data_IF_051810095495
#
_entry.id   IF_051810095495
#
_cell.length_a   1.000
_cell.length_b   1.000
_cell.length_c   1.000
_cell.angle_alpha   90.00
_cell.angle_beta   90.00
_cell.angle_gamma   90.00
#
_symmetry.space_group_name_H-M   'P 1'
#
loop_
_entity.id
_entity.type
_entity.pdbx_description
1 polymer ?
#
# COMPACT_ATOMS: atom_id res chain seq x y z
N UNK A 1 15.80 26.86 -75.02
CA UNK A 1 17.27 26.09 -74.60
C UNK A 1 17.35 26.24 -72.98
N UNK A 2 18.08 25.06 -72.43
CA UNK A 2 17.58 24.18 -71.37
C UNK A 2 17.77 24.08 -69.87
N UNK A 3 16.81 24.39 -69.32
CA UNK A 3 17.12 23.47 -67.86
C UNK A 3 17.81 23.93 -66.67
N UNK A 4 17.80 24.88 -66.12
CA UNK A 4 17.91 24.97 -64.37
C UNK A 4 17.20 24.21 -63.80
N UNK A 5 18.34 22.95 -63.68
CA UNK A 5 17.89 21.64 -62.55
C UNK A 5 18.63 22.14 -61.17
N UNK A 6 18.10 22.70 -59.95
CA UNK A 6 18.63 22.79 -58.82
C UNK A 6 18.89 21.20 -58.14
N UNK A 7 20.04 20.45 -58.38
CA UNK A 7 19.83 18.75 -57.92
C UNK A 7 21.24 18.79 -57.26
N UNK A 8 22.12 19.89 -56.21
CA UNK A 8 22.91 19.14 -55.49
C UNK A 8 22.13 19.09 -53.91
N UNK A 9 20.87 17.71 -53.94
CA UNK A 9 20.72 17.77 -52.46
C UNK A 9 22.07 16.81 -51.85
N UNK A 10 21.90 17.17 -50.84
CA UNK A 10 23.21 16.69 -50.30
C UNK A 10 23.03 15.66 -49.50
N UNK A 11 23.65 15.11 -50.22
CA UNK A 11 23.68 13.30 -49.49
C UNK A 11 23.51 13.26 -48.09
N UNK A 12 24.11 13.48 -47.25
CA UNK A 12 24.25 13.84 -45.69
C UNK A 12 22.43 14.36 -45.34
N UNK A 13 22.30 15.23 -46.17
CA UNK A 13 20.60 15.42 -45.03
C UNK A 13 19.94 14.44 -45.42
N UNK A 14 19.81 13.29 -46.29
CA UNK A 14 19.37 12.21 -46.69
C UNK A 14 19.46 11.35 -45.52
N UNK A 15 20.55 11.08 -45.47
CA UNK A 15 21.17 10.08 -44.47
C UNK A 15 20.41 10.77 -43.23
N UNK A 16 20.66 11.90 -42.89
CA UNK A 16 20.12 11.75 -41.60
C UNK A 16 19.12 11.90 -41.16
N UNK A 17 17.77 12.41 -42.37
CA UNK A 17 16.54 11.91 -42.21
C UNK A 17 16.25 10.86 -42.10
N UNK A 18 16.62 10.13 -42.88
CA UNK A 18 16.49 8.50 -42.87
C UNK A 18 16.75 8.23 -41.87
N UNK A 19 17.78 8.17 -41.39
CA UNK A 19 18.01 7.85 -39.68
C UNK A 19 17.09 8.16 -38.77
N UNK A 20 17.08 9.52 -38.41
CA UNK A 20 15.56 10.27 -37.50
C UNK A 20 14.42 9.67 -38.13
N UNK A 21 13.86 9.11 -39.15
CA UNK A 21 12.52 8.22 -39.77
C UNK A 21 12.72 6.91 -38.98
N UNK A 22 13.89 6.25 -39.21
CA UNK A 22 14.13 4.63 -39.04
C UNK A 22 14.19 4.58 -37.64
N UNK A 23 14.83 5.83 -36.57
CA UNK A 23 14.60 6.04 -35.04
C UNK A 23 13.23 6.10 -34.46
N UNK A 24 12.39 6.84 -35.12
CA UNK A 24 11.17 7.33 -35.13
C UNK A 24 10.12 6.19 -34.88
N UNK A 25 9.89 5.64 -36.18
CA UNK A 25 9.93 4.70 -36.61
C UNK A 25 9.86 3.16 -35.10
N UNK A 26 10.88 2.93 -34.90
CA UNK A 26 11.41 2.05 -34.12
C UNK A 26 10.96 2.66 -32.51
N UNK A 27 11.26 3.76 -31.77
CA UNK A 27 9.92 3.99 -30.72
C UNK A 27 9.05 4.24 -31.09
N UNK A 28 8.30 4.31 -32.06
CA UNK A 28 6.71 3.81 -32.35
C UNK A 28 6.41 2.71 -32.31
N UNK A 29 7.12 1.59 -33.16
CA UNK A 29 6.78 0.77 -32.77
C UNK A 29 7.17 -0.29 -31.56
N UNK A 30 8.17 0.18 -30.88
CA UNK A 30 8.22 -0.36 -29.77
C UNK A 30 7.34 0.35 -28.65
N UNK A 31 6.95 1.75 -28.83
CA UNK A 31 5.88 2.11 -28.03
C UNK A 31 4.03 1.64 -28.27
N UNK A 32 3.89 1.31 -29.18
CA UNK A 32 3.43 0.28 -29.85
C UNK A 32 2.97 -0.83 -29.43
N UNK A 33 4.32 -1.86 -29.54
CA UNK A 33 4.00 -2.79 -29.12
C UNK A 33 4.39 -3.07 -27.30
N UNK A 34 4.49 -1.75 -26.66
CA UNK A 34 4.04 -2.06 -25.13
C UNK A 34 3.20 -1.69 -24.95
N UNK A 35 2.86 -0.81 -25.75
CA UNK A 35 1.15 -0.56 -25.48
C UNK A 35 0.09 -1.67 -25.85
N UNK A 36 0.51 -2.10 -27.08
CA UNK A 36 -0.38 -3.21 -27.61
C UNK A 36 -0.86 -4.52 -26.23
N UNK A 37 0.90 -4.81 -26.10
CA UNK A 37 1.03 -5.67 -24.96
C UNK A 37 0.59 -5.09 -23.54
N UNK A 38 0.45 -4.12 -23.03
CA UNK A 38 -0.22 -3.12 -21.93
C UNK A 38 -1.83 -3.62 -22.45
N UNK A 39 -2.43 -3.41 -23.11
CA UNK A 39 -3.63 -3.56 -23.72
C UNK A 39 -4.03 -4.90 -23.78
N UNK A 40 -3.14 -5.85 -24.45
CA UNK A 40 -3.48 -7.20 -24.16
C UNK A 40 -3.68 -7.73 -22.94
N UNK A 41 -2.80 -7.53 -22.06
CA UNK A 41 -2.57 -7.89 -21.00
C UNK A 41 -3.85 -7.08 -19.77
N UNK A 42 -4.00 -5.60 -19.86
CA UNK A 42 -5.79 -5.41 -19.43
C UNK A 42 -6.81 -5.99 -19.79
N UNK A 43 -7.36 -6.86 -21.20
CA UNK A 43 -7.74 -7.62 -21.66
C UNK A 43 -8.34 -9.04 -21.13
N UNK A 44 -7.15 -9.78 -20.23
CA UNK A 44 -7.15 -10.70 -19.67
C UNK A 44 -6.90 -11.94 -20.95
N UNK A 45 -6.71 -11.83 -22.05
CA UNK A 45 -6.32 -12.66 -23.14
C UNK A 45 -4.60 -13.08 -23.89
N UNK A 46 -4.03 -12.89 -22.63
CA UNK A 46 -2.71 -13.32 -22.81
C UNK A 46 -2.71 -14.37 -22.06
N UNK A 47 -2.70 -16.02 -22.22
CA UNK A 47 -1.59 -16.96 -21.69
C UNK A 47 -0.28 -16.64 -22.33
N UNK A 48 0.46 -16.12 -21.90
CA UNK A 48 1.99 -16.21 -22.53
C UNK A 48 2.82 -17.35 -21.26
N UNK A 49 3.10 -18.19 -21.76
CA UNK A 49 4.11 -19.05 -21.32
C UNK A 49 5.30 -18.31 -21.74
N UNK A 50 5.70 -17.40 -20.72
CA UNK A 50 7.20 -16.86 -20.19
C UNK A 50 7.08 -17.85 -19.33
N UNK A 51 8.59 -17.78 -18.84
CA UNK A 51 9.90 -18.57 -18.29
C UNK A 51 8.98 -18.08 -16.95
N UNK A 52 8.70 -19.37 -15.97
CA UNK A 52 8.60 -18.66 -14.57
C UNK A 52 9.69 -18.46 -14.38
N UNK A 53 9.57 -17.08 -13.33
CA UNK A 53 10.33 -17.20 -12.67
C UNK A 53 10.01 -17.82 -11.02
N UNK A 54 10.14 -18.68 -11.08
CA UNK A 54 9.38 -20.09 -9.93
C UNK A 54 9.53 -19.14 -8.59
N UNK A 55 9.50 -17.69 -8.30
CA UNK A 55 9.87 -17.28 -6.89
C UNK A 55 9.58 -16.17 -7.26
N UNK A 56 8.71 -15.34 -7.13
CA UNK A 56 8.53 -13.76 -6.21
C UNK A 56 9.84 -14.02 -5.03
N UNK A 57 9.92 -12.48 -5.00
CA UNK A 57 11.27 -12.58 -3.78
C UNK A 57 10.12 -12.91 -2.41
N UNK A 58 11.08 -13.69 -2.43
CA UNK A 58 10.55 -14.80 -1.61
C UNK A 58 10.50 -14.04 0.03
N UNK A 59 9.37 -14.49 1.11
CA UNK A 59 9.83 -13.65 2.06
C UNK A 59 10.67 -13.49 2.83
N UNK A 60 11.48 -14.17 2.56
CA UNK A 60 13.33 -13.80 2.94
C UNK A 60 13.44 -12.44 2.63
N UNK A 61 13.46 -12.20 1.38
CA UNK A 61 14.34 -10.72 0.86
C UNK A 61 13.39 -9.63 1.33
N UNK A 62 12.04 -9.82 1.43
CA UNK A 62 11.79 -8.69 2.42
C UNK A 62 11.67 -8.49 3.83
N UNK A 63 11.66 -9.66 4.58
CA UNK A 63 12.51 -9.56 5.79
C UNK A 63 13.83 -9.58 5.62
N UNK A 64 14.52 -9.46 4.68
CA UNK A 64 16.04 -9.07 4.44
C UNK A 64 16.48 -7.75 4.56
N UNK A 65 15.21 -6.86 3.74
CA UNK A 65 15.23 -5.27 3.71
C UNK A 65 14.90 -4.90 4.83
N UNK A 66 14.10 -5.30 5.71
CA UNK A 66 13.71 -5.19 6.81
C UNK A 66 15.12 -5.04 7.76
N UNK A 67 15.48 -5.95 7.48
CA UNK A 67 16.75 -5.94 8.66
C UNK A 67 17.71 -5.31 8.66
N UNK A 68 18.01 -5.21 6.89
CA UNK A 68 19.00 -4.01 6.64
C UNK A 68 18.61 -2.73 6.66
N UNK A 69 17.35 -2.22 6.74
CA UNK A 69 17.25 -0.89 7.45
C UNK A 69 17.09 -0.87 8.68
N UNK A 70 16.54 -1.72 9.30
CA UNK A 70 16.28 -1.76 10.76
C UNK A 70 18.01 -1.58 11.53
N UNK A 71 19.25 -2.93 11.05
CA UNK A 71 19.89 -2.31 11.24
C UNK A 71 20.80 -1.12 11.05
N UNK A 72 20.42 -0.46 10.01
CA UNK A 72 21.25 1.20 9.48
C UNK A 72 20.21 2.05 10.14
N UNK A 73 19.37 2.16 10.76
CA UNK A 73 18.54 2.69 11.86
C UNK A 73 19.43 2.74 12.98
N UNK A 74 19.47 1.58 13.73
CA UNK A 74 19.87 1.21 14.74
C UNK A 74 21.80 2.06 14.80
N UNK A 75 22.17 1.68 13.90
CA UNK A 75 23.78 2.11 13.53
C UNK A 75 24.19 3.74 13.63
N UNK A 76 23.13 3.88 13.43
CA UNK A 76 23.08 5.62 12.77
C UNK A 76 23.64 5.74 11.58
N UNK A 77 23.43 4.82 10.52
CA UNK A 77 23.73 4.94 8.91
C UNK A 77 22.72 6.13 7.94
N UNK A 78 22.71 6.70 8.82
CA UNK A 78 21.48 7.69 7.67
C UNK A 78 21.90 8.18 6.32
N UNK A 79 22.92 8.28 5.87
CA UNK A 79 23.45 8.22 4.56
C UNK A 79 23.64 7.00 3.73
N UNK A 80 23.54 6.01 4.55
CA UNK A 80 23.86 4.47 3.39
C UNK A 80 22.19 4.78 3.30
N UNK A 81 20.98 4.43 4.97
CA UNK A 81 19.79 4.77 4.59
C UNK A 81 19.14 5.36 3.73
N UNK A 82 19.59 6.56 3.52
CA UNK A 82 19.17 7.76 2.03
C UNK A 82 19.42 7.23 0.74
N UNK A 83 20.86 6.44 0.75
CA UNK A 83 20.91 6.23 -0.38
C UNK A 83 20.28 4.98 -1.03
N UNK A 84 19.62 3.57 0.19
CA UNK A 84 18.39 2.93 -0.21
C UNK A 84 17.65 3.51 -0.84
N UNK A 85 16.66 3.82 0.13
CA UNK A 85 15.84 5.16 0.10
C UNK A 85 15.12 5.60 -1.25
N UNK A 86 16.55 6.58 -1.68
CA UNK A 86 16.68 6.66 -2.88
C UNK A 86 16.61 6.55 -4.26
N UNK A 87 17.45 4.63 -4.04
CA UNK A 87 17.61 3.48 -4.60
C UNK A 87 15.65 2.65 -5.37
N UNK A 88 15.37 2.78 -3.96
CA UNK A 88 14.08 2.28 -4.17
C UNK A 88 12.64 3.13 -4.67
N UNK A 89 12.53 4.71 -4.26
CA UNK A 89 12.11 5.42 -4.75
C UNK A 89 12.28 5.56 -6.30
N UNK A 90 13.29 5.77 -6.67
CA UNK A 90 13.30 5.92 -8.13
C UNK A 90 13.39 4.33 -8.87
N UNK A 91 13.30 3.31 -8.23
CA UNK A 91 12.93 1.57 -9.10
C UNK A 91 11.49 1.38 -8.50
N UNK A 92 10.65 1.99 -8.76
CA UNK A 92 9.53 1.21 -7.56
C UNK A 92 8.91 -0.14 -8.28
N UNK A 93 9.12 -0.97 -6.83
CA UNK A 93 9.03 -2.44 -7.10
C UNK A 93 8.00 -3.04 -6.43
N UNK A 94 7.33 -4.49 -6.38
CA UNK A 94 6.11 -4.48 -5.69
C UNK A 94 7.05 -5.55 -4.22
N UNK A 95 6.43 -5.72 -3.68
CA UNK A 95 6.92 -6.73 -2.18
C UNK A 95 6.12 -7.73 -2.35
N UNK A 96 6.26 -8.80 -1.96
CA UNK A 96 5.23 -10.38 -2.21
C UNK A 96 4.28 -10.66 -1.68
N UNK A 97 3.77 -9.31 -0.41
CA UNK A 97 2.49 -8.29 0.11
C UNK A 97 1.77 -7.90 -0.72
N UNK A 98 2.41 -7.25 -2.10
CA UNK A 98 1.58 -6.27 -2.56
C UNK A 98 1.72 -4.93 -2.02
N UNK A 99 2.66 -4.35 -1.62
CA UNK A 99 3.24 -3.17 -0.77
C UNK A 99 4.33 -2.71 -1.62
N UNK A 100 4.88 -1.23 -1.86
CA UNK A 100 6.13 -1.06 -2.89
C UNK A 100 6.87 -1.46 -1.66
N UNK A 101 7.65 -2.19 -2.16
CA UNK A 101 9.31 -2.07 -1.53
C UNK A 101 9.77 -0.75 -0.66
N UNK A 102 9.44 0.37 -1.46
CA UNK A 102 9.43 1.31 -0.70
C UNK A 102 8.99 1.69 0.31
N UNK A 103 7.88 1.58 0.50
CA UNK A 103 6.82 1.41 1.63
C UNK A 103 7.45 0.51 2.70
N UNK A 104 7.98 -0.73 2.11
CA UNK A 104 8.39 -1.31 3.12
C UNK A 104 9.38 -0.80 3.53
N UNK A 105 10.61 -0.55 3.46
CA UNK A 105 11.60 0.19 3.86
C UNK A 105 10.99 1.00 4.70
N UNK A 106 10.53 2.26 4.03
CA UNK A 106 10.19 3.36 4.82
C UNK A 106 9.15 2.28 6.23
N UNK A 107 8.43 1.68 6.14
CA UNK A 107 7.88 1.23 7.46
C UNK A 107 8.91 0.82 8.42
N UNK A 108 9.78 -0.10 8.05
CA UNK A 108 11.12 -0.71 8.96
C UNK A 108 11.47 0.52 9.33
N UNK A 109 11.92 1.51 8.80
CA UNK A 109 12.89 2.69 9.16
C UNK A 109 12.13 3.56 10.31
N UNK A 110 11.04 3.24 10.14
CA UNK A 110 10.11 4.22 11.85
C UNK A 110 9.23 2.91 12.63
N UNK A 111 9.90 1.60 12.75
CA UNK A 111 9.73 0.97 13.86
C UNK A 111 9.77 1.15 14.80
N UNK A 112 11.29 1.76 15.33
CA UNK A 112 11.43 2.38 16.65
C UNK A 112 10.27 3.52 17.05
N UNK A 113 9.47 4.39 15.95
CA UNK A 113 8.84 5.32 15.99
C UNK A 113 7.23 4.81 17.08
N UNK A 114 7.16 3.67 15.92
CA UNK A 114 5.87 2.44 16.18
C UNK A 114 5.86 1.94 17.68
N UNK A 115 7.30 1.53 18.17
CA UNK A 115 7.66 1.04 19.07
C UNK A 115 7.77 2.30 20.49
N UNK A 116 7.68 3.35 20.46
CA UNK A 116 8.46 4.47 21.32
C UNK A 116 7.08 4.57 22.19
N UNK A 117 7.19 4.74 23.83
CA UNK A 117 5.99 4.58 24.27
C UNK A 117 5.78 5.93 24.51
N UNK A 118 4.60 6.54 24.52
CA UNK A 118 3.91 8.17 24.79
C UNK A 118 4.62 8.99 23.76
N UNK A 119 3.65 9.74 23.97
CA UNK A 119 4.71 11.64 22.87
C UNK A 119 5.38 11.83 23.15
N UNK A 120 6.55 12.23 24.70
CA UNK A 120 7.83 12.23 24.99
C UNK A 120 8.74 10.92 24.05
N UNK A 121 8.57 9.76 24.41
CA UNK A 121 9.45 8.92 23.10
C UNK A 121 9.12 9.50 21.86
N UNK A 122 7.98 9.12 21.54
CA UNK A 122 7.65 9.71 20.15
C UNK A 122 8.67 11.09 19.53
N UNK A 123 8.69 11.66 20.50
CA UNK A 123 9.42 13.46 20.29
C UNK A 123 11.10 12.77 20.45
N UNK A 124 11.35 12.00 21.12
CA UNK A 124 12.94 12.00 21.06
C UNK A 124 13.60 10.95 19.62
N UNK A 125 12.55 10.06 19.36
CA UNK A 125 12.95 9.49 17.59
C UNK A 125 12.50 10.17 16.51
N UNK A 126 11.84 10.98 16.69
CA UNK A 126 11.47 12.92 15.81
C UNK A 126 12.56 13.02 15.42
N UNK A 127 13.48 13.52 16.63
CA UNK A 127 14.23 14.66 16.90
C UNK A 127 15.67 14.10 16.37
N UNK A 128 15.95 12.44 16.25
CA UNK A 128 16.89 11.68 15.68
C UNK A 128 16.77 11.70 14.19
N UNK A 129 15.44 11.51 13.93
CA UNK A 129 15.56 11.55 12.24
C UNK A 129 15.48 12.56 11.73
N UNK A 130 15.14 13.97 12.46
CA UNK A 130 15.42 15.27 12.52
C UNK A 130 16.69 15.91 12.12
N UNK A 131 17.51 15.17 12.59
CA UNK A 131 19.20 15.77 12.87
C UNK A 131 19.53 15.23 11.44
N UNK A 132 19.34 13.83 11.25
CA UNK A 132 19.48 13.49 9.64
C UNK A 132 19.00 13.50 8.62
N UNK A 133 17.49 14.07 8.72
CA UNK A 133 16.85 15.24 7.86
C UNK A 133 17.70 16.56 7.58
N UNK A 134 18.44 17.35 8.89
CA UNK A 134 19.16 18.89 8.76
C UNK A 134 20.78 18.09 7.62
N UNK A 135 20.83 17.22 7.03
CA UNK A 135 21.56 17.29 5.91
C UNK A 135 21.35 17.51 4.57
N UNK A 136 20.10 17.73 4.53
CA UNK A 136 19.25 18.66 3.19
C UNK A 136 18.95 16.91 1.71
N UNK A 137 19.44 15.86 2.69
CA UNK A 137 19.25 14.89 1.38
C UNK A 137 17.57 14.45 1.19
N UNK A 138 17.58 14.28 0.58
CA UNK A 138 15.86 14.60 0.20
C UNK A 138 15.08 13.10 0.71
N UNK A 139 15.95 12.14 0.22
CA UNK A 139 15.16 10.56 1.13
C UNK A 139 15.29 10.92 3.11
N UNK A 140 15.52 11.32 3.38
CA UNK A 140 16.18 11.70 4.66
C UNK A 140 14.73 12.48 5.02
N UNK A 141 14.82 13.68 4.61
CA UNK A 141 13.89 14.67 4.44
C UNK A 141 12.54 13.68 4.33
N UNK A 142 12.11 13.15 3.13
CA UNK A 142 10.89 12.30 3.35
C UNK A 142 10.77 11.59 4.44
N UNK A 143 11.53 10.96 5.00
CA UNK A 143 11.82 10.26 5.64
C UNK A 143 11.23 10.78 7.10
N UNK A 144 11.59 11.87 7.80
CA UNK A 144 11.16 12.86 8.61
C UNK A 144 9.65 13.27 8.16
N UNK A 145 9.60 13.71 7.26
CA UNK A 145 8.07 13.83 6.98
C UNK A 145 7.23 12.53 7.17
N UNK A 146 7.73 11.73 6.57
CA UNK A 146 6.91 10.60 6.98
C UNK A 146 6.69 10.06 8.43
N UNK A 147 7.86 10.36 9.19
CA UNK A 147 7.82 9.65 10.59
C UNK A 147 7.26 10.97 11.18
N UNK A 148 6.73 12.40 10.87
CA UNK A 148 6.05 13.39 11.53
C UNK A 148 4.54 12.86 11.29
N UNK A 149 4.29 12.64 10.07
CA UNK A 149 3.35 11.61 9.69
C UNK A 149 2.52 10.36 10.30
N UNK A 150 3.12 9.68 10.68
CA UNK A 150 3.46 7.94 11.33
C UNK A 150 2.82 8.95 12.83
N UNK A 151 3.89 9.68 13.77
CA UNK A 151 3.23 10.26 14.85
C UNK A 151 2.15 10.84 14.75
N UNK A 152 1.94 11.98 14.24
CA UNK A 152 0.41 12.50 13.96
C UNK A 152 -0.50 12.13 13.87
N UNK A 153 -0.67 10.67 13.52
CA UNK A 153 -1.30 9.70 13.18
C UNK A 153 -1.97 9.46 14.21
N UNK A 154 -0.54 8.97 15.14
CA UNK A 154 -1.00 8.04 16.57
C UNK A 154 -1.16 9.05 17.43
N UNK A 155 -0.92 10.31 17.75
CA UNK A 155 -0.99 11.59 18.47
C UNK A 155 -2.95 12.07 18.78
N UNK A 156 -3.19 11.74 17.10
CA UNK A 156 -5.00 11.72 16.71
C UNK A 156 -5.64 11.14 17.44
N UNK A 157 -5.46 9.77 17.97
CA UNK A 157 -5.77 8.80 18.62
C UNK A 157 -5.97 8.46 20.19
N UNK A 158 -5.14 9.38 20.85
CA UNK A 158 -5.24 9.78 22.40
C UNK A 158 -6.18 10.93 22.77
N UNK A 159 -7.22 11.34 21.95
CA UNK A 159 -8.41 12.09 22.19
C UNK A 159 -7.96 13.05 23.77
N UNK A 160 -7.12 13.64 23.87
CA UNK A 160 -7.08 14.81 24.62
C UNK A 160 -6.67 15.75 23.88
N UNK A 161 -6.48 17.11 24.65
CA UNK A 161 -6.31 18.47 24.32
C UNK A 161 -3.84 18.46 23.82
N UNK A 162 -3.74 17.38 24.69
CA UNK A 162 -2.47 17.77 24.28
C UNK A 162 -1.86 17.04 22.48
N UNK A 163 -2.56 15.77 22.40
CA UNK A 163 -2.12 14.58 21.19
C UNK A 163 -3.13 15.96 20.05
N UNK A 164 -3.57 16.73 20.28
CA UNK A 164 -4.24 17.65 19.20
C UNK A 164 -3.14 18.48 18.88
N UNK A 165 -2.72 19.41 20.01
CA UNK A 165 -1.85 20.54 19.88
C UNK A 165 -0.42 19.78 19.27
N UNK A 166 0.06 18.28 19.77
CA UNK A 166 1.30 18.02 18.96
C UNK A 166 0.70 17.31 17.82
N UNK A 167 -0.37 17.33 17.00
CA UNK A 167 -0.52 16.38 15.59
C UNK A 167 -0.30 17.65 14.75
N UNK A 168 -0.94 19.54 15.60
CA UNK A 168 -1.21 20.04 14.72
C UNK A 168 0.67 20.96 14.68
N UNK A 169 1.40 21.14 15.76
CA UNK A 169 2.27 21.24 15.47
C UNK A 169 3.30 20.66 14.45
N UNK A 170 3.23 19.37 13.99
CA UNK A 170 3.92 18.40 13.65
C UNK A 170 3.84 18.48 12.18
N UNK A 171 1.92 18.71 11.90
CA UNK A 171 1.31 19.08 10.76
C UNK A 171 1.95 20.47 10.02
N UNK A 172 1.72 21.28 10.90
CA UNK A 172 2.41 22.76 10.30
C UNK A 172 4.36 22.05 10.14
N UNK A 173 5.42 21.49 10.70
CA UNK A 173 6.15 21.02 10.52
C UNK A 173 6.55 20.56 9.05
N UNK A 174 5.41 19.56 8.92
CA UNK A 174 5.63 18.71 8.00
C UNK A 174 5.70 19.98 6.19
N UNK A 175 4.39 21.06 6.52
CA UNK A 175 4.34 21.97 5.64
C UNK A 175 5.75 22.72 5.19
N UNK A 176 6.27 22.83 6.69
CA UNK A 176 7.26 23.55 6.75
C UNK A 176 8.75 23.17 5.63
N UNK A 177 8.97 21.77 6.47
CA UNK A 177 9.61 21.10 5.92
C UNK A 177 9.49 21.23 4.02
N UNK A 178 8.78 20.79 4.24
CA UNK A 178 8.41 20.69 2.14
C UNK A 178 8.91 21.90 1.27
N UNK A 179 8.03 23.13 2.02
CA UNK A 179 8.78 24.16 1.45
C UNK A 179 10.11 24.61 1.55
N UNK A 180 10.60 24.52 2.43
CA UNK A 180 11.88 24.72 2.42
C UNK A 180 13.03 23.98 1.48
N UNK A 181 12.76 23.18 1.17
CA UNK A 181 13.96 21.74 0.17
C UNK A 181 13.12 21.62 -0.70
N UNK A 182 12.01 22.39 -1.16
CA UNK A 182 11.37 22.89 -2.82
C UNK A 182 11.22 21.13 -3.38
N UNK A 183 10.79 19.88 -2.61
CA UNK A 183 11.07 19.10 -2.98
C UNK A 183 9.71 18.23 -3.84
N UNK A 184 10.04 17.25 -4.90
CA UNK A 184 8.96 17.40 -5.63
C UNK A 184 8.09 15.84 -4.95
N UNK A 185 6.77 16.55 -5.01
CA UNK A 185 6.19 14.95 -4.40
C UNK A 185 5.67 14.23 -5.26
N UNK A 186 6.18 14.56 -6.88
CA UNK A 186 6.04 13.12 -7.71
C UNK A 186 7.48 12.38 -7.56
N UNK A 187 8.75 12.69 -7.15
CA UNK A 187 9.72 12.56 -7.08
C UNK A 187 10.03 11.23 -6.07
N UNK A 188 9.03 11.95 -4.77
CA UNK A 188 9.56 11.21 -3.40
C UNK A 188 7.93 11.35 -3.22
N UNK A 189 6.88 9.86 -3.26
CA UNK A 189 6.02 9.82 -3.13
C UNK A 189 5.53 10.56 -1.59
N UNK A 190 5.98 9.54 -0.65
CA UNK A 190 5.87 9.24 0.85
C UNK A 190 5.85 11.24 1.34
N UNK A 191 6.37 12.15 0.26
CA UNK A 191 5.95 13.50 0.81
C UNK A 191 4.74 13.76 0.41
N UNK A 192 3.80 13.50 -0.70
CA UNK A 192 2.68 13.16 -1.02
C UNK A 192 1.75 12.76 0.42
N UNK A 193 2.09 11.25 0.94
CA UNK A 193 1.48 11.12 2.12
C UNK A 193 1.34 12.31 2.93
N UNK A 194 2.23 11.99 3.44
CA UNK A 194 2.83 13.08 5.18
C UNK A 194 2.04 14.87 4.36
N UNK A 195 1.93 15.31 3.43
CA UNK A 195 0.82 16.44 2.79
C UNK A 195 -0.31 16.12 3.07
N UNK A 196 -0.79 15.10 2.49
CA UNK A 196 -2.04 14.41 2.95
C UNK A 196 -2.44 14.34 4.31
N UNK A 197 -1.91 13.52 5.23
CA UNK A 197 -1.86 13.23 6.35
C UNK A 197 -1.97 15.07 7.28
N UNK A 198 -1.01 15.70 7.19
CA UNK A 198 -0.74 16.87 7.92
C UNK A 198 -2.32 17.77 7.60
N UNK A 199 -2.35 17.88 5.83
CA UNK A 199 -3.47 18.80 5.67
C UNK A 199 -4.47 18.18 6.22
N UNK A 200 -5.12 17.00 6.26
CA UNK A 200 -6.10 16.34 7.38
C UNK A 200 -6.29 16.77 8.66
N UNK A 201 -5.66 17.22 9.48
CA UNK A 201 -5.22 17.78 10.68
C UNK A 201 -5.83 19.39 10.40
N UNK A 202 -4.97 19.82 9.53
CA UNK A 202 -4.88 21.23 9.28
C UNK A 202 -6.35 21.87 8.52
N UNK A 203 -6.97 21.09 7.77
CA UNK A 203 -7.66 21.30 6.91
C UNK A 203 -8.95 19.74 6.44
N UNK A 204 -9.42 19.44 7.97
CA UNK A 204 -10.40 18.35 7.71
C UNK A 204 -11.77 18.25 6.95
N UNK A 205 -11.78 19.37 6.09
CA UNK A 205 -13.04 18.93 5.19
C UNK A 205 -12.74 17.89 4.21
N UNK A 206 -13.84 16.92 3.81
CA UNK A 206 -13.62 16.16 3.43
C UNK A 206 -13.57 16.75 1.94
N UNK A 207 -13.84 17.33 1.25
CA UNK A 207 -13.33 18.30 -0.18
C UNK A 207 -12.01 18.41 -0.31
N UNK A 208 -11.43 18.99 1.18
CA UNK A 208 -9.95 19.56 0.96
C UNK A 208 -9.08 17.91 1.15
N UNK A 209 -9.75 17.15 2.00
CA UNK A 209 -8.90 15.79 1.83
C UNK A 209 -9.34 14.90 0.43
N UNK A 210 -10.30 15.21 -0.33
CA UNK A 210 -10.31 14.30 -2.01
C UNK A 210 -9.32 15.00 -2.68
N UNK A 211 -9.04 16.13 -2.38
CA UNK A 211 -8.23 16.99 -3.24
C UNK A 211 -6.50 16.33 -3.42
N UNK A 212 -6.36 16.30 -1.78
CA UNK A 212 -5.24 15.47 -0.91
C UNK A 212 -4.81 14.27 -1.75
N UNK A 213 -5.62 13.71 -1.53
CA UNK A 213 -5.87 12.39 -1.89
C UNK A 213 -5.42 11.92 -3.17
N UNK A 214 -6.20 13.07 -4.69
CA UNK A 214 -5.86 12.61 -5.32
C UNK A 214 -4.42 13.01 -5.88
N UNK A 215 -3.75 14.14 -5.15
CA UNK A 215 -2.33 14.42 -5.26
C UNK A 215 -1.35 13.31 -5.15
N UNK A 216 -1.80 12.63 -4.17
CA UNK A 216 -0.87 11.36 -3.67
C UNK A 216 -1.22 10.41 -4.54
N UNK A 217 -2.64 9.92 -5.00
CA UNK A 217 -2.79 9.22 -5.45
C UNK A 217 -1.98 9.60 -7.13
N UNK A 218 -1.78 10.38 -7.76
CA UNK A 218 -1.36 10.83 -8.77
C UNK A 218 0.31 10.74 -8.62
N UNK A 219 0.73 10.81 -7.65
CA UNK A 219 2.39 11.00 -7.22
C UNK A 219 2.84 9.31 -7.21
N UNK A 220 1.96 8.43 -7.16
CA UNK A 220 2.52 7.28 -7.22
C UNK A 220 1.30 6.45 -7.66
N UNK A 221 0.98 6.28 -9.28
CA UNK A 221 0.43 5.96 -9.82
C UNK A 221 0.86 4.15 -9.59
N UNK A 222 -0.18 3.47 -9.23
CA UNK A 222 0.01 1.58 -8.60
C UNK A 222 0.21 1.33 -7.34
N UNK A 223 0.02 2.53 -6.50
CA UNK A 223 -0.06 2.38 -5.08
C UNK A 223 -1.13 2.31 -3.94
N UNK A 224 -1.48 1.38 -3.98
CA UNK A 224 -2.97 1.01 -3.34
C UNK A 224 -2.75 1.59 -1.57
N UNK A 225 -1.50 2.16 -1.05
CA UNK A 225 -1.39 3.02 0.34
C UNK A 225 -2.44 4.33 -0.03
N UNK A 226 -2.31 5.22 -1.02
CA UNK A 226 -3.39 6.10 -1.02
C UNK A 226 -4.77 6.11 -0.45
N UNK A 227 -5.77 4.58 -1.11
CA UNK A 227 -6.72 3.97 -1.34
C UNK A 227 -7.26 3.59 0.20
N UNK A 228 -6.46 3.01 0.69
CA UNK A 228 -6.26 2.55 2.12
C UNK A 228 -6.38 3.78 3.31
N UNK A 229 -5.46 4.50 2.89
CA UNK A 229 -5.23 5.74 4.00
C UNK A 229 -6.50 6.54 4.36
N UNK A 230 -6.96 6.77 2.60
CA UNK A 230 -7.83 7.80 2.65
C UNK A 230 -9.19 7.04 2.90
N UNK A 231 -9.14 5.71 2.73
CA UNK A 231 -10.70 5.05 3.42
C UNK A 231 -10.82 5.01 4.82
N UNK A 232 -9.61 4.53 5.45
CA UNK A 232 -9.35 4.85 6.95
C UNK A 232 -9.91 6.31 7.12
N UNK A 233 -9.32 7.37 7.15
CA UNK A 233 -9.53 9.22 7.42
C UNK A 233 -11.14 9.53 7.25
N UNK A 234 -11.91 8.67 5.90
CA UNK A 234 -13.14 8.89 5.92
C UNK A 234 -13.94 7.71 6.97
N UNK A 235 -13.48 6.96 7.22
CA UNK A 235 -14.04 6.57 7.78
C UNK A 235 -14.26 6.72 9.87
N UNK A 236 -13.01 7.32 9.76
CA UNK A 236 -13.00 7.98 10.99
C UNK A 236 -13.46 9.24 11.30
N UNK A 237 -14.48 10.18 9.98
CA UNK A 237 -15.04 11.06 10.07
C UNK A 237 -16.71 10.53 10.40
N UNK A 238 -16.84 9.23 10.33
CA UNK A 238 -18.00 8.64 10.25
C UNK A 238 -19.44 9.58 9.56
N UNK A 239 -20.55 9.77 9.68
CA UNK A 239 -21.48 10.02 9.33
C UNK A 239 -21.25 10.95 7.84
N UNK A 240 -21.05 12.14 8.60
CA UNK A 240 -20.56 13.02 7.76
C UNK A 240 -19.47 13.02 6.54
N UNK A 241 -19.37 12.04 6.39
CA UNK A 241 -18.00 11.34 5.63
C UNK A 241 -18.48 10.85 4.37
N UNK A 242 -20.05 10.07 4.63
CA UNK A 242 -20.89 8.79 4.17
C UNK A 242 -20.49 8.98 2.56
N UNK A 243 -21.40 10.26 1.90
CA UNK A 243 -20.96 10.98 0.94
C UNK A 243 -19.86 10.48 -0.40
N UNK A 244 -18.72 10.91 0.66
CA UNK A 244 -17.37 11.05 0.13
C UNK A 244 -16.66 9.40 -0.10
N UNK A 245 -17.31 8.52 1.50
CA UNK A 245 -16.85 7.27 1.43
C UNK A 245 -17.38 6.75 0.39
N UNK A 246 -18.71 6.38 -0.23
CA UNK A 246 -19.08 6.01 -1.36
C UNK A 246 -18.47 6.34 -2.62
N UNK A 247 -18.35 7.86 -2.79
CA UNK A 247 -17.57 7.80 -3.97
C UNK A 247 -16.12 7.55 -4.02
N UNK A 248 -15.42 7.53 -2.93
CA UNK A 248 -14.12 7.09 -3.28
C UNK A 248 -13.68 5.71 -3.44
N UNK A 249 -14.86 4.54 -2.35
CA UNK A 249 -15.49 3.21 -2.94
C UNK A 249 -15.39 2.53 -4.11
N UNK A 250 -15.65 4.13 -5.18
CA UNK A 250 -16.43 4.07 -6.46
C UNK A 250 -14.88 4.43 -7.52
N UNK A 251 -14.01 5.23 -6.77
CA UNK A 251 -13.45 5.72 -7.83
C UNK A 251 -11.84 4.04 -7.69
N UNK A 252 -12.11 4.28 -6.27
CA UNK A 252 -11.30 2.50 -5.81
C UNK A 252 -11.94 1.64 -6.83
N UNK A 253 -12.89 1.20 -7.12
CA UNK A 253 -13.46 0.37 -8.76
C UNK A 253 -12.41 0.42 -9.73
N UNK A 254 -12.45 2.00 -10.20
CA UNK A 254 -12.49 1.98 -11.22
C UNK A 254 -10.35 1.91 -11.16
N UNK A 255 -9.96 2.32 -10.05
CA UNK A 255 -8.22 2.11 -9.90
C UNK A 255 -8.04 0.60 -10.04
N UNK A 256 -8.96 -0.72 -9.68
CA UNK A 256 -8.92 -1.84 -9.61
C UNK A 256 -9.03 -2.31 -11.31
N UNK A 257 -9.37 -1.83 -11.76
CA UNK A 257 -9.63 -2.23 -13.80
C UNK A 257 -7.96 -1.58 -14.22
N UNK A 258 -7.24 -0.89 -13.71
CA UNK A 258 -6.15 -0.17 -14.11
C UNK A 258 -5.21 -1.02 -13.42
N UNK A 259 -5.17 -1.22 -12.50
CA UNK A 259 -4.18 -2.07 -11.88
C UNK A 259 -4.34 -3.76 -11.94
N UNK A 260 -5.11 -3.76 -12.77
CA UNK A 260 -5.48 -5.37 -12.57
C UNK A 260 -5.88 -6.70 -11.55
N UNK A 261 -6.30 -6.15 -10.34
CA UNK A 261 -5.97 -6.68 -9.17
C UNK A 261 -7.17 -6.02 -8.05
N UNK A 262 -7.78 -6.57 -7.61
CA UNK A 262 -9.45 -6.92 -6.43
C UNK A 262 -8.47 -6.18 -5.23
N UNK A 263 -6.95 -6.56 -5.26
CA UNK A 263 -6.50 -6.08 -3.57
C UNK A 263 -7.09 -4.94 -3.13
N UNK A 264 -6.85 -3.89 -3.80
CA UNK A 264 -6.90 -2.43 -3.71
C UNK A 264 -8.30 -1.71 -3.04
N UNK A 265 -9.14 -2.48 -3.59
CA UNK A 265 -10.55 -2.57 -3.44
C UNK A 265 -10.81 -3.12 -1.73
N UNK A 266 -10.20 -4.36 -1.57
CA UNK A 266 -10.41 -5.39 -0.68
C UNK A 266 -9.70 -4.66 0.60
N UNK A 267 -8.08 -3.88 0.50
CA UNK A 267 -7.79 -3.44 1.68
C UNK A 267 -8.74 -1.56 1.68
N UNK A 268 -9.34 -1.14 0.88
CA UNK A 268 -9.82 -0.06 0.97
C UNK A 268 -11.31 -0.03 1.72
N UNK A 269 -12.30 -1.20 1.20
CA UNK A 269 -13.41 -1.96 2.14
C UNK A 269 -12.90 -2.07 3.78
N UNK A 270 -12.20 -3.16 4.27
CA UNK A 270 -11.54 -2.84 5.26
C UNK A 270 -11.15 -2.10 6.48
N UNK A 271 -10.28 -0.81 5.74
CA UNK A 271 -10.40 0.95 6.28
C UNK A 271 -11.58 1.43 5.57
N UNK A 272 -11.94 1.03 5.11
CA UNK A 272 -13.72 2.34 5.62
C UNK A 272 -14.53 1.38 6.42
N UNK A 273 -14.11 -0.15 6.64
CA UNK A 273 -15.26 -0.52 7.33
C UNK A 273 -14.70 -0.08 9.16
N UNK A 274 -13.46 -0.34 9.30
CA UNK A 274 -12.94 0.35 10.39
C UNK A 274 -13.88 -0.38 11.38
N UNK A 275 -14.17 0.23 12.67
CA UNK A 275 -14.93 -0.25 13.30
C UNK A 275 -16.44 -0.74 12.99
N UNK A 276 -16.97 0.37 12.26
CA UNK A 276 -18.21 -0.45 11.58
C UNK A 276 -18.51 -1.62 11.28
N UNK A 277 -19.76 -2.37 10.86
CA UNK A 277 -19.56 -3.96 10.22
C UNK A 277 -19.51 -3.48 8.53
N UNK A 278 -18.98 -4.39 7.95
CA UNK A 278 -18.69 -4.86 6.41
C UNK A 278 -20.54 -4.31 5.46
N UNK A 279 -21.04 -5.01 6.10
CA UNK A 279 -22.34 -4.68 5.68
C UNK A 279 -22.96 -3.85 5.95
N UNK A 280 -22.61 -2.55 6.23
CA UNK A 280 -22.89 -1.30 6.38
C UNK A 280 -22.34 -0.27 5.57
N UNK A 281 -21.18 -0.32 4.60
CA UNK A 281 -20.59 0.02 3.68
C UNK A 281 -21.17 -0.01 1.69
N UNK A 282 -21.12 1.25 1.54
CA UNK A 282 -21.79 1.37 0.83
C UNK A 282 -21.60 0.39 -0.48
N UNK A 283 -22.55 -0.15 -1.47
CA UNK A 283 -22.33 -1.55 -2.45
C UNK A 283 -21.66 -2.47 -1.87
N UNK A 284 -21.68 -3.00 -0.42
CA UNK A 284 -21.08 -3.89 -0.58
C UNK A 284 -22.05 -5.28 -1.15
N UNK A 285 -21.31 -6.31 -1.19
CA UNK A 285 -22.13 -7.53 -1.38
C UNK A 285 -21.43 -8.80 -0.75
N UNK A 286 -21.34 -9.66 -0.22
CA UNK A 286 -21.06 -11.17 -0.02
C UNK A 286 -20.32 -11.33 -1.10
N UNK A 287 -21.84 -12.18 -2.16
CA UNK A 287 -21.27 -12.90 -3.24
C UNK A 287 -19.55 -11.76 -3.90
N UNK A 288 -20.04 -10.34 -4.87
CA UNK A 288 -18.79 -9.97 -5.11
C UNK A 288 -17.52 -9.74 -4.15
N UNK A 289 -18.01 -9.78 -3.22
CA UNK A 289 -16.57 -9.65 -2.00
C UNK A 289 -16.04 -11.05 -2.21
N UNK A 290 -16.48 -12.22 -1.94
CA UNK A 290 -15.61 -13.44 -2.09
C UNK A 290 -14.84 -13.81 -3.79
N UNK A 291 -16.16 -13.65 -4.71
CA UNK A 291 -15.49 -13.61 -6.00
C UNK A 291 -13.91 -12.72 -5.97
N UNK A 292 -13.98 -11.50 -5.99
CA UNK A 292 -12.67 -11.43 -5.48
C UNK A 292 -12.15 -11.63 -4.41
N UNK A 293 -12.17 -12.41 -3.64
CA UNK A 293 -11.09 -13.02 -2.69
C UNK A 293 -10.51 -13.87 -3.42
N UNK A 294 -11.22 -14.85 -4.15
CA UNK A 294 -10.80 -15.69 -4.69
C UNK A 294 -10.01 -15.20 -6.23
N UNK A 295 -9.90 -14.05 -6.49
CA UNK A 295 -9.10 -13.67 -7.58
C UNK A 295 -7.77 -12.94 -6.85
N UNK A 296 -7.72 -13.00 -5.62
CA UNK A 296 -6.25 -12.69 -4.81
C UNK A 296 -5.97 -13.90 -4.22
N UNK A 297 -6.68 -14.47 -3.47
CA UNK A 297 -6.31 -15.58 -2.50
C UNK A 297 -4.86 -16.22 -2.98
N UNK A 298 -4.40 -16.33 -3.74
CA UNK A 298 -3.12 -17.19 -4.22
C UNK A 298 -2.22 -16.12 -4.63
N UNK A 299 -2.52 -14.70 -4.79
CA UNK A 299 -1.80 -14.00 -5.19
C UNK A 299 -0.69 -14.03 -3.61
N UNK A 300 0.24 -13.14 -4.13
CA UNK A 300 1.26 -12.38 -3.17
C UNK A 300 0.65 -11.38 -1.95
N UNK A 301 0.31 -11.88 -0.50
CA UNK A 301 0.01 -11.28 -0.04
C UNK A 301 -1.90 -11.25 0.59
N UNK A 302 -1.97 -12.37 -0.64
CA UNK A 302 -3.91 -12.87 -0.72
C UNK A 302 -4.04 -13.65 0.93
N UNK A 303 -3.55 -14.07 1.29
CA UNK A 303 -3.98 -14.72 2.30
C UNK A 303 -4.10 -14.16 3.60
N UNK A 304 -3.19 -13.03 4.11
CA UNK A 304 -3.28 -12.01 4.35
C UNK A 304 -4.49 -11.24 4.69
N UNK A 305 -4.76 -10.78 3.22
CA UNK A 305 -6.46 -10.04 2.98
C UNK A 305 -7.55 -11.25 3.08
N UNK A 306 -7.07 -12.43 3.25
CA UNK A 306 -8.07 -13.95 3.20
C UNK A 306 -8.67 -13.96 4.80
N UNK A 307 -7.43 -13.92 5.35
CA UNK A 307 -7.46 -13.72 7.05
C UNK A 307 -8.11 -12.57 7.52
N UNK A 308 -7.76 -11.50 7.13
CA UNK A 308 -8.22 -10.37 7.72
C UNK A 308 -9.66 -9.77 7.22
N UNK A 309 -10.19 -10.27 5.78
CA UNK A 309 -11.54 -11.00 5.88
C UNK A 309 -12.68 -11.29 7.03
N UNK A 310 -12.28 -12.53 6.79
CA UNK A 310 -12.94 -13.94 7.77
C UNK A 310 -12.74 -13.55 8.82
N UNK A 311 -12.21 -12.69 9.53
CA UNK A 311 -11.60 -12.49 11.36
C UNK A 311 -12.73 -10.84 11.20
N UNK A 312 -12.55 -10.30 10.30
CA UNK A 312 -13.23 -8.96 10.55
C UNK A 312 -15.08 -9.39 9.98
N UNK A 313 -15.41 -10.18 8.96
CA UNK A 313 -16.52 -10.58 9.11
C UNK A 313 -17.23 -11.43 10.68
N UNK A 314 -16.62 -12.18 10.94
CA UNK A 314 -16.85 -12.98 12.09
C UNK A 314 -16.80 -11.83 13.07
N UNK A 315 -15.85 -11.36 13.40
CA UNK A 315 -16.24 -10.07 14.76
C UNK A 315 -17.03 -9.00 14.36
N UNK A 316 -17.50 -8.79 13.24
CA UNK A 316 -19.05 -8.41 12.89
C UNK A 316 -19.91 -8.97 12.92
N UNK A 317 -20.11 -9.85 13.81
CA UNK A 317 -21.14 -11.41 13.55
C UNK A 317 -21.91 -11.79 12.41
N UNK A 318 -21.24 -11.48 11.30
CA UNK A 318 -21.42 -12.53 9.31
C UNK A 318 -20.89 -13.58 9.96
N UNK A 319 -21.01 -14.83 10.53
CA UNK A 319 -20.54 -16.03 10.14
C UNK A 319 -20.79 -16.67 9.16
N UNK A 320 -21.99 -16.57 8.80
CA UNK A 320 -22.20 -16.95 6.85
C UNK A 320 -20.80 -16.81 6.10
N UNK A 321 -21.03 -15.58 5.96
CA UNK A 321 -19.52 -14.98 5.11
C UNK A 321 -18.50 -15.31 5.70
N UNK A 322 -18.05 -15.59 7.07
CA UNK A 322 -16.40 -15.59 7.24
C UNK A 322 -16.33 -17.31 7.17
N UNK A 323 -17.23 -18.16 7.26
CA UNK A 323 -17.57 -19.59 6.60
C UNK A 323 -17.33 -19.98 5.33
N UNK A 324 -17.77 -19.07 4.43
CA UNK A 324 -17.82 -19.28 3.29
C UNK A 324 -16.45 -18.65 2.82
N UNK A 325 -15.60 -17.61 3.43
CA UNK A 325 -14.32 -17.28 3.01
C UNK A 325 -13.63 -18.04 3.53
N UNK A 326 -13.75 -18.54 4.85
CA UNK A 326 -12.74 -19.89 5.49
C UNK A 326 -12.95 -21.16 4.65
N UNK A 327 -13.71 -21.54 3.84
CA UNK A 327 -14.15 -22.75 3.26
C UNK A 327 -13.35 -22.55 1.78
N UNK A 328 -13.76 -21.49 0.92
CA UNK A 328 -13.51 -21.50 -0.38
C UNK A 328 -11.68 -20.86 -0.88
N UNK A 329 -11.23 -20.13 0.44
CA UNK A 329 -10.26 -19.67 0.26
C UNK A 329 -9.23 -19.58 1.14
N UNK A 330 -9.69 -19.47 2.37
CA UNK A 330 -8.12 -19.79 3.50
C UNK A 330 -7.60 -21.16 2.97
N UNK A 331 -6.15 -20.83 3.02
CA UNK A 331 -5.19 -22.26 3.26
C UNK A 331 -4.12 -21.75 3.68
N UNK A 332 -4.12 -20.44 4.79
CA UNK A 332 -2.95 -20.36 5.58
C UNK A 332 -3.53 -19.69 6.69
N UNK A 333 -3.30 -19.85 8.08
CA UNK A 333 -4.03 -18.95 8.90
C UNK A 333 -2.61 -18.34 9.88
N UNK A 334 -3.23 -16.86 9.90
CA UNK A 334 -2.24 -16.17 9.98
C UNK A 334 -2.77 -15.70 11.62
N UNK A 335 -2.41 -16.00 12.60
CA UNK A 335 -2.96 -15.67 14.39
C UNK A 335 -2.85 -14.42 14.44
N UNK A 336 -1.90 -13.01 14.05
CA UNK A 336 -2.01 -12.10 14.16
C UNK A 336 -3.15 -10.94 13.62
N UNK A 337 -4.20 -11.68 13.19
CA UNK A 337 -5.30 -11.36 12.40
C UNK A 337 -6.69 -11.48 13.04
N UNK A 338 -6.13 -12.91 13.94
CA UNK A 338 -7.42 -13.57 14.86
C UNK A 338 -7.81 -12.98 16.28
N UNK A 339 -8.55 -11.79 17.16
CA UNK A 339 -8.06 -11.72 18.58
C UNK A 339 -8.42 -12.52 19.23
N UNK A 340 -9.11 -13.92 18.85
CA UNK A 340 -9.70 -15.07 19.36
C UNK A 340 -9.71 -16.34 18.84
N UNK A 341 -7.98 -17.37 18.87
CA UNK A 341 -7.93 -18.37 18.22
C UNK A 341 -9.22 -19.38 18.50
N UNK A 342 -9.50 -19.36 19.82
CA UNK A 342 -10.74 -20.16 19.98
C UNK A 342 -12.10 -20.28 19.12
N UNK A 343 -12.36 -18.79 18.61
CA UNK A 343 -13.23 -18.16 17.88
C UNK A 343 -12.71 -18.74 16.68
N UNK A 344 -11.63 -18.58 16.50
CA UNK A 344 -11.35 -19.24 15.16
C UNK A 344 -11.71 -20.66 14.85
N UNK A 345 -11.29 -21.39 15.93
CA UNK A 345 -11.34 -22.66 15.74
C UNK A 345 -12.99 -23.42 15.67
N UNK A 346 -13.60 -22.67 16.47
CA UNK A 346 -15.10 -23.02 16.94
C UNK A 346 -15.57 -22.35 14.87
N UNK A 347 -15.11 -21.31 14.53
CA UNK A 347 -15.39 -20.89 13.40
C UNK A 347 -15.28 -21.97 12.04
N UNK A 348 -13.37 -23.09 11.83
CA UNK A 348 -13.01 -23.67 11.38
C UNK A 348 -14.16 -25.40 11.61
N UNK A 349 -14.40 -25.44 12.67
CA UNK A 349 -15.02 -26.67 13.00
C UNK A 349 -16.86 -26.68 12.58
N UNK A 350 -17.06 -25.20 12.74
CA UNK A 350 -18.67 -25.12 12.20
C UNK A 350 -18.74 -24.89 10.93
N UNK A 351 -17.61 -24.74 10.00
CA UNK A 351 -17.32 -24.07 8.47
C UNK A 351 -16.96 -26.09 7.90
N UNK A 352 -16.33 -26.77 8.81
CA UNK A 352 -15.84 -27.87 7.67
C UNK A 352 -17.20 -28.65 8.49
N UNK A 353 -17.97 -28.74 8.91
CA UNK A 353 -19.06 -29.70 9.87
C UNK A 353 -18.57 -30.53 10.69
N UNK A 354 -17.27 -30.42 10.83
CA UNK A 354 -16.69 -31.07 12.01
C UNK A 354 -15.73 -32.87 11.20
N UNK A 355 -16.02 -32.29 9.76
CA UNK A 355 -15.48 -33.13 8.69
C UNK A 355 -14.12 -32.62 8.52
N UNK A 356 -12.96 -32.13 9.36
CA UNK A 356 -11.48 -32.27 9.43
C UNK A 356 -11.04 -33.85 9.51
N UNK A 357 -10.27 -34.13 9.07
CA UNK A 357 -9.54 -35.96 8.86
C UNK A 357 -9.68 -36.17 10.03
N UNK A 358 -10.02 -37.22 10.96
CA UNK A 358 -9.63 -37.63 11.65
C UNK A 358 -8.23 -37.49 12.71
N UNK A 359 -7.29 -37.21 12.10
CA UNK A 359 -6.03 -36.94 12.34
C UNK A 359 -6.26 -34.94 12.83
N UNK A 360 -6.15 -34.31 12.03
CA UNK A 360 -6.45 -33.02 12.44
C UNK A 360 -7.24 -33.07 14.11
N UNK A 361 -8.05 -33.44 14.28
CA UNK A 361 -9.12 -33.56 15.65
C UNK A 361 -8.26 -34.55 16.89
N UNK A 362 -7.48 -35.25 16.17
CA UNK A 362 -6.08 -35.81 17.20
C UNK A 362 -5.06 -34.79 17.54
N UNK A 363 -4.98 -34.34 16.71
CA UNK A 363 -4.00 -33.32 16.77
C UNK A 363 -4.14 -32.02 17.59
N UNK A 364 -5.26 -31.41 16.81
CA UNK A 364 -5.66 -30.04 17.94
C UNK A 364 -5.77 -30.72 19.48
N UNK A 365 -6.35 -32.05 19.93
CA UNK A 365 -6.61 -32.31 21.11
C UNK A 365 -5.64 -32.28 21.46
N UNK A 366 -4.75 -32.76 21.20
CA UNK A 366 -2.93 -33.14 22.17
C UNK A 366 -2.41 -31.58 22.17
N UNK A 367 -2.33 -30.48 21.10
CA UNK A 367 -2.39 -29.66 20.89
C UNK A 367 -2.51 -28.76 22.30
N UNK A 368 -4.26 -28.76 22.45
CA UNK A 368 -4.74 -28.33 23.40
C UNK A 368 -4.79 -28.91 24.67
N UNK A 369 -4.15 -30.28 25.02
CA UNK A 369 -3.82 -30.52 25.84
C UNK A 369 -2.41 -30.12 26.46
N UNK A 370 -1.47 -30.21 25.64
CA UNK A 370 -0.30 -29.90 25.66
C UNK A 370 -0.31 -28.52 26.26
N UNK A 371 -0.82 -26.96 25.84
CA UNK A 371 -1.15 -25.80 26.15
C UNK A 371 -1.78 -26.22 28.01
N UNK A 372 -2.79 -26.68 28.09
CA UNK A 372 -3.03 -26.93 29.11
C UNK A 372 -2.26 -27.24 30.59
N UNK A 373 -1.20 -28.07 29.99
CA UNK A 373 0.03 -28.91 30.91
C UNK A 373 1.05 -28.13 30.66
N UNK A 374 1.17 -27.43 30.15
CA UNK A 374 2.27 -26.01 30.57
C UNK A 374 1.82 -24.65 30.84
#
# INVERSE_FOLDING_TARGET
MPDLLPSSISIPWLVCGAVAVAFLLRLWAHADRVLHRRWQAMRGRMVMDLPRHETAPATADVAELQEIVAGLVQEDRWHKLGQVLALLSNTPTDATDGRRLYDVAMDAALQPLVEAQGLSGMAAVLRRIAEAAGTGEPALVALHCRALACALCRAETLDDTAGAAMAGGWASEILESVAEHDLDTCAVPCLAEAIYHAGAVLQPEPQALQRAFRVWRDADPGNIRPYVHHAARLAALGADARTESARHLTETVGACRLFGSSAALLHAQLASAGAAPLSGLPSFCPTSTLARLGEVAEAPGGQTLVNAFAAKALADGDEALARAILRKHMRMVLDCFWPDMDAFHGLFWRAFRGRGSGRARAEWRAEMDATAAA
#
